data_IF_894669602967
#
_entry.id   IF_894669602967
#
_cell.length_a   1.000
_cell.length_b   1.000
_cell.length_c   1.000
_cell.angle_alpha   90.00
_cell.angle_beta   90.00
_cell.angle_gamma   90.00
#
_symmetry.space_group_name_H-M   'P 1'
#
loop_
_entity.id
_entity.type
_entity.pdbx_description
1 polymer ?
#
# COMPACT_ATOMS: atom_id res chain seq x y z
N UNK A 1 7.46 7.05 -2.33
CA UNK A 1 6.22 6.80 -2.00
C UNK A 1 6.15 5.29 -2.57
N UNK A 2 7.08 4.45 -3.73
CA UNK A 2 6.95 3.95 -4.65
C UNK A 2 7.05 1.93 -3.93
N UNK A 3 7.11 1.98 -2.54
CA UNK A 3 7.44 0.64 -1.74
C UNK A 3 6.74 -0.46 -1.75
N UNK A 4 5.40 0.37 -1.90
CA UNK A 4 4.47 -0.58 -1.15
C UNK A 4 3.31 -1.06 -2.76
N UNK A 5 3.64 -0.54 -4.06
CA UNK A 5 2.91 -0.49 -5.38
C UNK A 5 2.76 -1.71 -5.50
N UNK A 6 3.98 -2.50 -5.51
CA UNK A 6 4.33 -4.00 -6.02
C UNK A 6 3.64 -4.78 -4.48
N UNK A 7 3.41 -4.66 -3.30
CA UNK A 7 2.50 -5.26 -2.77
C UNK A 7 1.05 -5.13 -2.69
N UNK A 8 0.78 -3.89 -3.21
CA UNK A 8 -0.70 -3.62 -3.95
C UNK A 8 -0.91 -4.95 -4.97
N UNK A 9 -0.06 -5.26 -6.18
CA UNK A 9 -0.01 -5.69 -7.24
C UNK A 9 -0.33 -6.93 -6.88
N UNK A 10 0.48 -7.68 -6.16
CA UNK A 10 0.73 -9.08 -5.64
C UNK A 10 -0.21 -9.36 -4.91
N UNK A 11 -1.02 -8.87 -3.67
CA UNK A 11 -2.02 -8.74 -2.94
C UNK A 11 -3.66 -9.15 -4.39
N UNK A 12 -3.83 -7.97 -5.22
CA UNK A 12 -4.86 -8.15 -5.87
C UNK A 12 -4.50 -9.56 -7.01
N UNK A 13 -3.26 -9.90 -7.34
CA UNK A 13 -3.11 -10.81 -8.15
C UNK A 13 -3.19 -12.42 -7.37
N UNK A 14 -3.17 -12.13 -6.02
CA UNK A 14 -3.14 -13.51 -4.89
C UNK A 14 -4.65 -13.73 -4.62
N UNK A 15 -5.56 -12.40 -4.04
CA UNK A 15 -6.66 -12.49 -3.82
C UNK A 15 -7.42 -12.79 -4.71
N UNK A 16 -7.93 -11.56 -5.82
CA UNK A 16 -8.95 -11.55 -6.57
C UNK A 16 -8.70 -12.55 -8.14
N UNK A 17 -7.38 -12.70 -8.38
CA UNK A 17 -6.84 -12.94 -9.51
C UNK A 17 -6.47 -12.19 -10.64
N UNK A 18 -6.62 -10.94 -9.92
CA UNK A 18 -6.92 -9.45 -11.14
C UNK A 18 -5.21 -9.01 -11.48
N UNK A 19 -4.46 -8.86 -12.72
CA UNK A 19 -3.48 -8.42 -12.80
C UNK A 19 -3.50 -6.72 -13.16
N UNK A 20 -3.03 -5.93 -12.23
CA UNK A 20 -3.48 -4.30 -12.35
C UNK A 20 -2.88 -4.08 -13.79
N UNK A 21 -1.42 -4.69 -14.59
CA UNK A 21 -0.92 -3.82 -15.68
C UNK A 21 -1.47 -4.71 -16.75
N UNK A 22 -2.88 -5.12 -17.18
CA UNK A 22 -2.96 -5.92 -18.31
C UNK A 22 -4.40 -4.88 -18.42
N UNK A 23 -4.75 -5.14 -19.82
CA UNK A 23 -6.03 -4.96 -20.69
C UNK A 23 -7.49 -4.83 -19.72
N UNK A 24 -7.34 -5.83 -19.06
CA UNK A 24 -8.69 -6.59 -18.16
C UNK A 24 -8.64 -5.50 -16.89
N UNK A 25 -7.38 -5.27 -16.81
CA UNK A 25 -7.84 -3.97 -15.50
C UNK A 25 -7.99 -2.50 -16.04
N UNK A 26 -7.84 -2.00 -17.57
CA UNK A 26 -8.09 -0.63 -18.12
C UNK A 26 -10.14 -0.17 -17.87
N UNK A 27 -10.62 -1.91 -17.71
CA UNK A 27 -12.25 -1.33 -17.49
C UNK A 27 -12.38 -1.37 -16.50
N UNK A 28 -11.41 -1.78 -14.57
CA UNK A 28 -11.66 -1.66 -13.59
C UNK A 28 -11.74 -0.25 -13.33
N UNK A 29 -13.09 0.21 -12.88
CA UNK A 29 -13.23 1.89 -12.16
C UNK A 29 -12.14 1.99 -10.88
N UNK A 30 -11.82 3.37 -10.69
CA UNK A 30 -11.44 3.66 -9.80
C UNK A 30 -12.24 3.71 -8.41
N UNK A 31 -13.60 3.91 -8.42
CA UNK A 31 -14.43 3.03 -7.44
C UNK A 31 -14.38 1.77 -7.08
N UNK A 32 -14.09 1.03 -7.76
CA UNK A 32 -13.99 -0.53 -7.90
C UNK A 32 -12.68 -0.82 -7.55
N UNK A 33 -12.09 -0.13 -8.18
CA UNK A 33 -10.52 -0.21 -7.14
C UNK A 33 -10.32 0.19 -5.92
N UNK A 34 -10.67 1.26 -5.53
CA UNK A 34 -10.80 1.62 -4.33
C UNK A 34 -11.71 0.26 -3.28
N UNK A 35 -12.86 0.03 -3.45
CA UNK A 35 -13.50 -0.84 -2.69
C UNK A 35 -12.57 -2.32 -3.09
N UNK A 36 -12.05 -2.86 -3.76
CA UNK A 36 -11.29 -4.25 -3.89
C UNK A 36 -10.26 -3.95 -3.25
N UNK A 37 -9.43 -2.73 -2.78
CA UNK A 37 -8.06 -2.47 -2.23
C UNK A 37 -8.63 -2.65 -0.39
N UNK A 38 -9.69 -1.25 -0.28
CA UNK A 38 -10.50 -1.44 1.06
C UNK A 38 -10.72 -2.66 1.28
N UNK A 39 -11.22 -3.69 0.56
CA UNK A 39 -11.50 -5.37 0.65
C UNK A 39 -10.09 -6.50 1.35
N UNK A 40 -9.07 -5.87 0.80
CA UNK A 40 -8.14 -6.72 1.22
C UNK A 40 -7.74 -7.50 2.43
N UNK A 41 -7.73 -9.11 2.32
CA UNK A 41 -7.79 -9.57 3.38
C UNK A 41 -6.33 -9.26 4.26
N UNK A 42 -6.44 -9.55 5.59
CA UNK A 42 -5.27 -9.52 6.26
C UNK A 42 -4.12 -10.65 5.90
N UNK A 43 -4.22 -12.37 5.71
CA UNK A 43 -3.61 -12.97 4.80
C UNK A 43 -2.63 -12.72 3.15
N UNK A 44 -2.81 -10.79 2.79
CA UNK A 44 -2.51 -10.77 1.46
C UNK A 44 -1.08 -10.20 1.86
N UNK A 45 -0.19 -9.97 0.49
CA UNK A 45 1.28 -9.75 1.44
C UNK A 45 0.96 -8.40 1.92
N UNK A 46 -0.17 -7.34 1.67
CA UNK A 46 -0.23 -5.95 1.39
C UNK A 46 -1.18 -6.30 2.87
N UNK A 47 -1.50 -6.90 3.58
CA UNK A 47 -2.25 -6.88 4.85
C UNK A 47 -1.05 -7.32 6.05
N UNK A 48 -0.20 -8.53 5.60
CA UNK A 48 0.50 -8.78 6.75
C UNK A 48 1.17 -7.87 6.58
N UNK A 49 1.88 -7.06 6.33
CA UNK A 49 2.93 -5.65 6.34
C UNK A 49 2.29 -4.76 6.46
N UNK A 50 0.86 -4.88 6.12
CA UNK A 50 -0.30 -3.54 7.09
C UNK A 50 -0.37 -3.73 8.47
N UNK A 51 -0.31 -4.81 8.76
CA UNK A 51 -0.56 -5.46 10.54
C UNK A 51 0.84 -5.45 10.84
N UNK A 52 2.13 -5.37 10.79
CA UNK A 52 3.16 -5.19 10.74
C UNK A 52 3.37 -3.63 11.41
N UNK A 53 3.36 -3.08 10.28
CA UNK A 53 3.29 -1.77 10.28
C UNK A 53 2.09 -0.76 11.26
N UNK A 54 0.93 -1.41 11.47
CA UNK A 54 0.28 -0.74 12.05
C UNK A 54 0.24 -1.13 13.61
N UNK A 55 1.04 -1.89 14.26
CA UNK A 55 0.68 -2.58 15.27
C UNK A 55 1.05 -1.56 16.31
N UNK A 56 0.57 -1.98 17.48
CA UNK A 56 0.22 -0.83 18.95
C UNK A 56 0.56 -1.75 20.06
N UNK A 57 0.19 -2.90 19.79
CA UNK A 57 0.39 -4.17 21.32
C UNK A 57 1.77 -3.74 21.44
N UNK A 58 2.63 -3.53 22.64
CA UNK A 58 3.76 -3.44 23.12
C UNK A 58 4.09 -5.35 23.21
N UNK A 59 3.48 -6.31 23.61
CA UNK A 59 3.58 -7.34 24.11
C UNK A 59 3.44 -8.18 22.49
N UNK A 60 2.80 -7.98 21.47
CA UNK A 60 3.16 -8.41 20.21
C UNK A 60 4.57 -7.75 19.79
N UNK A 61 4.40 -6.55 19.68
CA UNK A 61 5.62 -6.20 19.41
C UNK A 61 7.19 -6.93 19.99
N UNK A 62 7.32 -7.05 21.13
CA UNK A 62 8.01 -7.77 21.97
C UNK A 62 8.60 -9.22 21.17
N UNK A 63 7.67 -9.85 20.36
CA UNK A 63 7.58 -11.30 20.15
C UNK A 63 8.03 -11.14 18.55
N UNK A 64 8.05 -9.67 17.96
CA UNK A 64 8.30 -10.04 16.31
C UNK A 64 9.82 -10.37 16.14
N UNK A 65 9.77 -11.37 15.11
CA UNK A 65 10.89 -11.64 14.60
C UNK A 65 11.76 -10.35 14.25
N UNK A 66 13.09 -10.62 13.44
CA UNK A 66 13.38 -9.52 13.69
C UNK A 66 13.40 -8.91 12.34
N UNK A 67 12.97 -9.92 11.31
CA UNK A 67 12.83 -9.00 10.10
C UNK A 67 11.28 -8.17 10.07
N UNK A 68 10.14 -8.73 11.21
CA UNK A 68 8.97 -7.86 11.33
C UNK A 68 9.19 -6.68 12.14
N UNK A 69 10.50 -6.64 13.11
CA UNK A 69 11.06 -5.76 13.72
C UNK A 69 11.67 -4.51 12.87
N UNK A 70 12.32 -5.09 12.06
CA UNK A 70 12.88 -4.18 10.33
C UNK A 70 11.82 -3.22 9.68
N UNK A 71 10.87 -4.44 9.30
CA UNK A 71 9.56 -3.53 8.18
C UNK A 71 9.52 -2.67 9.73
N UNK A 72 8.71 -2.93 10.60
CA UNK A 72 8.07 -1.93 11.87
C UNK A 72 9.11 -0.41 11.68
N UNK A 73 10.31 -1.02 12.48
CA UNK A 73 11.07 -0.02 12.66
C UNK A 73 11.57 1.28 10.96
N UNK A 74 11.35 0.46 10.19
CA UNK A 74 11.83 1.33 9.03
C UNK A 74 10.63 2.27 8.76
N UNK A 75 9.28 1.43 8.73
CA UNK A 75 8.21 2.21 8.39
C UNK A 75 8.05 3.55 9.29
N UNK A 76 8.28 3.34 10.39
CA UNK A 76 8.29 4.66 11.79
C UNK A 76 9.61 5.73 11.59
N UNK A 77 10.70 5.02 11.27
CA UNK A 77 11.90 5.79 10.73
C UNK A 77 11.63 6.95 9.45
N UNK A 78 10.89 6.11 8.53
CA UNK A 78 10.12 6.99 7.20
C UNK A 78 9.02 7.67 7.87
N UNK A 79 8.16 7.81 8.77
CA UNK A 79 7.22 8.80 8.97
C UNK A 79 7.55 10.05 9.65
N UNK A 80 8.72 9.44 10.63
CA UNK A 80 9.44 10.61 11.36
C UNK A 80 10.41 11.55 10.35
N UNK A 81 10.80 10.64 9.37
CA UNK A 81 11.84 11.56 8.50
C UNK A 81 10.46 12.70 7.38
N UNK A 82 9.81 11.73 7.21
CA UNK A 82 8.14 12.54 6.42
C UNK A 82 7.79 13.42 7.45
N UNK A 83 7.74 13.60 8.61
CA UNK A 83 6.94 14.59 9.68
C UNK A 83 8.10 15.52 9.32
N UNK A 84 9.58 15.52 9.07
CA UNK A 84 9.95 16.48 9.03
C UNK A 84 10.27 17.16 7.41
N UNK A 85 9.51 17.27 6.97
CA UNK A 85 9.42 17.20 5.29
C UNK A 85 8.05 18.23 5.68
N UNK A 86 7.63 19.66 4.76
CA UNK A 86 6.54 20.00 4.41
C UNK A 86 5.47 19.52 4.35
N UNK A 87 4.40 19.62 4.42
CA UNK A 87 3.34 19.20 4.57
C UNK A 87 3.08 19.82 2.81
N UNK A 88 3.68 20.22 2.46
CA UNK A 88 3.12 20.52 0.47
C UNK A 88 4.21 19.31 0.19
N UNK A 89 5.22 18.34 0.45
CA UNK A 89 5.43 17.33 -0.18
C UNK A 89 4.62 16.37 -0.05
N UNK A 90 3.78 16.10 0.85
CA UNK A 90 2.69 14.94 1.32
C UNK A 90 1.27 14.66 -0.27
N UNK A 91 0.91 16.15 -0.36
CA UNK A 91 0.06 16.71 -1.17
C UNK A 91 0.39 16.24 -2.41
N UNK A 92 1.53 17.38 -2.82
CA UNK A 92 2.47 16.33 -4.00
C UNK A 92 2.41 15.20 -4.43
N UNK A 93 2.42 14.31 -3.62
CA UNK A 93 2.65 12.83 -3.63
C UNK A 93 1.50 12.15 -4.02
N UNK A 94 0.29 12.39 -2.81
CA UNK A 94 -1.12 12.05 -3.10
C UNK A 94 -1.48 12.46 -4.71
N UNK A 95 -1.83 13.55 -5.34
CA UNK A 95 -1.46 14.07 -6.66
C UNK A 95 -1.11 12.90 -7.59
N UNK A 96 0.14 12.83 -7.50
CA UNK A 96 0.97 12.37 -8.07
C UNK A 96 0.15 11.06 -8.57
N UNK A 97 0.10 9.81 -7.26
CA UNK A 97 -0.30 8.73 -7.32
C UNK A 97 -1.85 8.49 -8.03
N UNK A 98 -2.85 9.71 -7.82
CA UNK A 98 -4.09 10.09 -8.33
C UNK A 98 -4.21 9.60 -9.59
N UNK A 99 -3.18 10.82 -10.18
CA UNK A 99 -2.74 11.09 -11.49
C UNK A 99 -2.37 9.77 -12.18
N UNK A 100 -1.19 9.12 -11.82
CA UNK A 100 -0.75 7.94 -12.55
C UNK A 100 -2.14 6.67 -12.38
N UNK A 101 -2.50 6.19 -11.37
CA UNK A 101 -3.85 5.52 -11.20
C UNK A 101 -5.01 5.94 -12.32
N UNK A 102 -5.29 7.38 -12.68
CA UNK A 102 -6.32 7.94 -13.60
C UNK A 102 -6.04 7.25 -14.87
N UNK A 103 -4.41 7.65 -15.42
CA UNK A 103 -3.82 7.27 -16.46
C UNK A 103 -4.04 5.89 -16.80
N UNK A 104 -4.12 5.06 -15.49
CA UNK A 104 -3.95 3.68 -15.58
C UNK A 104 -5.40 2.73 -16.39
N UNK A 105 -6.11 3.70 -15.51
CA UNK A 105 -7.84 3.04 -15.30
C UNK A 105 -8.61 3.92 -16.59
N UNK A 106 -7.92 5.11 -17.03
CA UNK A 106 -8.66 6.07 -17.44
C UNK A 106 -8.47 6.07 -19.51
N UNK A 107 -7.38 5.31 -19.81
CA UNK A 107 -7.29 5.37 -20.56
C UNK A 107 -8.42 4.64 -21.94
N UNK A 108 -8.87 5.13 -22.09
CA UNK A 108 -9.96 5.32 -23.42
C UNK A 108 -10.11 6.55 -24.17
#
# INVERSE_FOLDING_TARGET
MFGDWDLIISSFLSQYGLRIRTKEFESVSWDEFKSLLAGMAPETALGRMVAIRSETDKDVIKHFTREQKRIYDDWRNRKAERTRQEPQTYELQMNYLESMMAAICGGG
#
